data_IF_830183422725
#
_entry.id   IF_830183422725
#
_cell.length_a   1.000
_cell.length_b   1.000
_cell.length_c   1.000
_cell.angle_alpha   90.00
_cell.angle_beta   90.00
_cell.angle_gamma   90.00
#
_symmetry.space_group_name_H-M   'P 1'
#
loop_
_entity.id
_entity.type
_entity.pdbx_description
1 polymer ?
#
# COMPACT_ATOMS: atom_id res chain seq x y z
N UNK A 1 9.89 -5.02 5.22
CA UNK A 1 9.72 -4.68 6.06
C UNK A 1 8.73 -5.74 7.12
N UNK A 2 9.09 -6.53 8.23
CA UNK A 2 8.51 -7.42 8.96
C UNK A 2 6.56 -7.12 9.10
N UNK A 3 6.61 -5.76 9.37
CA UNK A 3 4.46 -5.46 9.80
C UNK A 3 3.97 -5.66 8.05
N UNK A 4 4.88 -4.94 6.90
CA UNK A 4 4.01 -5.77 5.85
C UNK A 4 3.39 -6.99 4.91
N UNK A 5 4.44 -7.65 5.56
CA UNK A 5 4.43 -9.20 5.53
C UNK A 5 3.24 -9.75 6.57
N UNK A 6 2.92 -8.99 7.36
CA UNK A 6 1.99 -9.51 8.69
C UNK A 6 0.49 -9.10 8.50
N UNK A 7 0.68 -7.97 8.09
CA UNK A 7 -0.60 -7.02 7.85
C UNK A 7 -1.19 -6.78 6.65
N UNK A 8 -0.34 -7.00 5.49
CA UNK A 8 -1.04 -5.68 4.41
C UNK A 8 -2.27 -7.09 3.02
N UNK A 9 -2.97 -6.98 3.59
CA UNK A 9 -4.37 -7.67 3.05
C UNK A 9 -4.60 -7.42 1.64
N UNK A 10 -4.28 -6.37 1.05
CA UNK A 10 -4.63 -5.59 -0.65
C UNK A 10 -3.60 -4.51 -0.15
N UNK A 11 -3.52 -4.23 -1.99
CA UNK A 11 -2.87 -2.94 -1.97
C UNK A 11 -3.69 -2.15 -3.55
N UNK A 12 -3.82 -1.20 -3.78
CA UNK A 12 -4.37 -0.53 -5.07
C UNK A 12 -3.79 0.88 -4.98
N UNK A 13 -4.16 1.42 -5.89
CA UNK A 13 -3.79 2.97 -6.18
C UNK A 13 -4.58 3.75 -6.92
N UNK A 14 -4.36 5.29 -6.76
CA UNK A 14 -5.08 6.30 -7.60
C UNK A 14 -4.05 7.81 -7.58
N UNK A 15 -3.79 8.17 -9.17
CA UNK A 15 -3.14 9.25 -9.11
C UNK A 15 -1.62 9.05 -8.24
N UNK A 16 -1.18 9.70 -7.41
CA UNK A 16 0.06 9.39 -6.71
C UNK A 16 -0.59 9.06 -5.45
N UNK A 17 -1.66 8.27 -4.79
CA UNK A 17 -2.03 7.96 -3.62
C UNK A 17 -1.99 6.42 -4.05
N UNK A 18 -1.43 5.52 -2.94
CA UNK A 18 -1.29 3.79 -2.76
C UNK A 18 -2.12 3.71 -1.64
N UNK A 19 -3.25 2.33 -1.70
CA UNK A 19 -4.56 2.56 -0.99
C UNK A 19 -3.91 1.14 -0.10
N UNK A 20 -3.50 0.71 1.07
CA UNK A 20 -3.40 -0.31 1.39
C UNK A 20 -4.45 -1.03 2.82
N UNK A 21 -4.57 -2.04 2.25
CA UNK A 21 -5.61 -2.73 3.15
C UNK A 21 -4.71 -3.97 4.07
N UNK A 22 -5.77 -3.56 5.51
CA UNK A 22 -4.93 -4.21 6.86
C UNK A 22 -6.13 -5.72 6.84
N UNK A 23 -5.99 -6.52 7.88
CA UNK A 23 -6.89 -6.85 9.10
C UNK A 23 -7.37 -5.67 9.45
N UNK A 24 -9.03 -5.71 10.47
CA UNK A 24 -9.74 -4.92 10.97
C UNK A 24 -9.22 -4.15 12.34
N UNK A 25 -9.12 -3.21 12.51
CA UNK A 25 -8.09 -2.50 13.41
C UNK A 25 -6.47 -2.11 13.38
N UNK A 26 -5.73 -2.74 12.17
CA UNK A 26 -4.69 -2.78 12.05
C UNK A 26 -3.97 -1.38 11.46
N UNK A 27 -4.60 -0.74 10.02
CA UNK A 27 -4.16 -0.03 9.92
C UNK A 27 -3.32 1.20 10.62
N UNK A 28 -3.68 1.86 11.50
CA UNK A 28 -2.59 2.30 12.30
C UNK A 28 -1.64 2.16 12.72
N UNK A 29 -1.67 1.12 13.50
CA UNK A 29 -0.28 0.19 14.10
C UNK A 29 0.65 0.08 12.41
N UNK A 30 0.14 -0.30 11.42
CA UNK A 30 0.99 -0.69 10.03
C UNK A 30 1.18 1.05 9.71
N UNK A 31 0.31 2.08 9.77
CA UNK A 31 0.84 3.69 9.55
C UNK A 31 1.54 4.16 10.37
N UNK A 32 1.84 3.63 11.39
CA UNK A 32 2.50 4.62 12.09
C UNK A 32 4.30 3.36 12.32
N UNK A 33 4.11 2.11 11.56
CA UNK A 33 5.31 1.91 11.30
C UNK A 33 5.85 1.84 9.98
N UNK A 34 5.36 2.73 8.72
CA UNK A 34 5.50 3.15 7.91
C UNK A 34 6.35 4.63 8.02
N UNK A 35 5.65 5.26 8.42
CA UNK A 35 6.24 6.83 9.31
C UNK A 35 7.82 6.63 9.72
N UNK A 36 7.49 5.44 11.07
CA UNK A 36 9.14 5.62 11.58
C UNK A 36 10.01 4.58 10.17
N UNK A 37 9.54 4.25 9.35
CA UNK A 37 10.69 3.81 8.31
C UNK A 37 11.23 4.75 7.75
N UNK A 38 11.03 6.02 7.80
CA UNK A 38 11.96 7.12 7.15
C UNK A 38 11.62 7.26 5.45
N UNK A 39 10.78 6.25 5.03
CA UNK A 39 10.88 6.03 3.41
C UNK A 39 10.77 7.32 2.98
N UNK A 40 11.85 7.81 2.35
CA UNK A 40 11.88 8.91 1.79
C UNK A 40 11.13 9.19 0.33
N UNK A 41 10.30 8.11 -0.70
CA UNK A 41 9.66 8.12 -1.16
C UNK A 41 7.64 8.07 -0.93
N UNK A 42 7.74 8.31 0.66
CA UNK A 42 6.64 8.50 0.97
C UNK A 42 6.62 10.04 1.36
N UNK A 43 5.50 10.55 1.39
CA UNK A 43 4.89 12.09 1.32
C UNK A 43 4.51 11.96 2.97
N UNK A 44 3.52 11.12 3.23
CA UNK A 44 2.91 10.60 4.21
C UNK A 44 1.46 9.94 4.42
N UNK A 45 0.98 9.20 5.38
CA UNK A 45 0.00 8.22 5.98
C UNK A 45 -0.81 8.99 6.81
N UNK A 46 -2.41 8.24 6.19
CA UNK A 46 -3.61 8.62 7.06
C UNK A 46 -3.90 7.10 7.33
N UNK A 47 -4.85 6.62 8.07
CA UNK A 47 -4.80 5.65 8.64
C UNK A 47 -6.47 5.76 9.29
N UNK A 48 -7.49 5.03 8.41
CA UNK A 48 -8.38 4.65 9.06
C UNK A 48 -8.68 3.28 10.01
N UNK A 49 -9.63 2.48 9.82
CA UNK A 49 -9.67 1.06 10.71
C UNK A 49 -9.13 0.11 9.95
N UNK A 50 -8.92 -0.22 8.59
CA UNK A 50 -8.56 -1.28 8.06
C UNK A 50 -7.53 -0.59 6.67
N UNK A 51 -7.79 0.78 6.48
CA UNK A 51 -7.48 1.29 4.99
C UNK A 51 -6.51 2.22 5.73
N UNK A 52 -5.27 2.22 4.33
CA UNK A 52 -4.01 3.23 4.72
C UNK A 52 -4.57 4.07 3.47
N UNK A 53 -4.37 5.28 3.30
CA UNK A 53 -4.20 6.37 2.41
C UNK A 53 -2.68 6.71 2.20
N UNK A 54 -1.73 6.28 1.36
CA UNK A 54 -0.05 6.47 1.41
C UNK A 54 0.12 7.41 -0.06
N UNK A 55 0.47 8.94 0.25
CA UNK A 55 0.97 9.67 -0.65
C UNK A 55 2.19 9.61 -1.09
N UNK A 56 2.63 8.91 -2.39
CA UNK A 56 3.69 8.52 -2.87
C UNK A 56 4.18 10.50 -3.00
N UNK A 57 5.48 10.33 -3.33
CA UNK A 57 5.91 11.66 -3.07
C UNK A 57 6.98 11.28 -4.88
N UNK A 58 6.40 12.62 -5.39
CA UNK A 58 7.06 12.97 -7.08
C UNK A 58 8.28 12.38 -7.30
N UNK A 59 8.40 11.92 -8.64
CA UNK A 59 7.59 11.78 -9.39
C UNK A 59 7.07 10.50 -9.38
N UNK A 60 7.43 9.32 -7.96
CA UNK A 60 6.47 8.15 -7.75
C UNK A 60 4.89 8.24 -8.04
N UNK A 61 3.97 7.08 -8.57
CA UNK A 61 2.92 7.22 -8.65
C UNK A 61 2.23 6.63 -7.58
N UNK A 62 1.09 6.46 -7.16
CA UNK A 62 0.56 5.48 -6.57
C UNK A 62 0.54 4.51 -6.28
N UNK A 63 0.47 3.84 -7.61
CA UNK A 63 0.60 1.97 -8.24
C UNK A 63 2.37 1.73 -7.90
N UNK A 64 3.09 2.80 -8.65
CA UNK A 64 4.67 2.21 -8.09
C UNK A 64 4.90 2.04 -6.61
N UNK A 65 4.39 3.05 -5.92
CA UNK A 65 4.82 3.04 -4.53
C UNK A 65 3.62 1.82 -4.07
N UNK A 66 2.65 1.32 -4.43
CA UNK A 66 2.05 0.43 -3.96
C UNK A 66 2.72 -1.33 -4.41
N UNK A 67 2.66 -0.97 -5.41
CA UNK A 67 4.06 -2.21 -5.97
C UNK A 67 4.87 -2.75 -4.99
N UNK A 68 6.30 -1.69 -4.54
CA UNK A 68 7.16 -1.64 -4.07
C UNK A 68 6.83 -2.18 -2.39
N UNK A 69 6.19 -1.35 -1.97
CA UNK A 69 4.87 -1.93 -0.78
C UNK A 69 4.42 -3.32 -0.52
N UNK A 70 3.64 -3.84 -1.84
CA UNK A 70 3.59 -5.24 -2.16
C UNK A 70 4.64 -5.95 -2.04
N UNK A 71 6.00 -5.76 -2.82
CA UNK A 71 6.91 -6.43 -2.92
C UNK A 71 7.52 -7.06 -1.59
N UNK A 72 7.71 -6.02 -1.04
CA UNK A 72 8.54 -5.99 0.49
C UNK A 72 7.45 -6.59 1.54
N UNK A 73 6.27 -7.29 1.05
CA UNK A 73 5.43 -7.54 1.94
C UNK A 73 5.20 -9.21 1.38
N UNK A 74 6.06 -9.52 0.03
CA UNK A 74 6.31 -10.89 -0.51
C UNK A 74 5.11 -11.28 -1.44
N UNK A 75 4.47 -10.39 -2.03
CA UNK A 75 3.11 -10.37 -2.85
C UNK A 75 2.89 -9.74 -4.21
N UNK A 76 3.76 -10.34 -4.75
CA UNK A 76 3.80 -10.29 -6.62
C UNK A 76 2.87 -10.14 -7.40
N UNK A 77 2.42 -11.57 -6.41
CA UNK A 77 1.56 -12.44 -7.35
C UNK A 77 0.14 -11.72 -8.11
N UNK A 78 -0.46 -11.25 -6.72
CA UNK A 78 -2.34 -11.12 -6.43
C UNK A 78 -2.35 -9.56 -7.56
N UNK A 79 -1.25 -8.55 -7.58
CA UNK A 79 -2.11 -7.23 -8.32
C UNK A 79 -2.16 -7.59 -9.92
N UNK A 80 -1.41 -8.67 -10.30
CA UNK A 80 -1.94 -9.26 -11.45
C UNK A 80 -2.72 -9.54 -12.10
N UNK A 81 -3.38 -10.24 -11.33
CA UNK A 81 -4.60 -10.60 -11.30
C UNK A 81 -6.20 -10.01 -11.48
N UNK A 82 -6.00 -8.64 -10.55
CA UNK A 82 -7.71 -7.85 -10.53
C UNK A 82 -7.10 -6.53 -11.76
N UNK A 83 -5.84 -6.53 -12.05
CA UNK A 83 -5.87 -5.67 -13.28
C UNK A 83 -6.36 -6.35 -14.35
N UNK A 84 -6.54 -7.72 -14.65
CA UNK A 84 -7.02 -8.34 -16.13
C UNK A 84 -8.65 -8.59 -15.82
N UNK A 85 -9.12 -7.90 -14.42
CA UNK A 85 -10.67 -8.51 -14.83
C UNK A 85 -11.03 -6.79 -14.62
N UNK A 86 -10.70 -5.79 -14.87
CA UNK A 86 -11.19 -4.36 -15.81
C UNK A 86 -11.23 -4.27 -16.95
N UNK A 87 -10.86 -5.51 -17.83
CA UNK A 87 -11.10 -5.55 -19.11
C UNK A 87 -12.13 -6.14 -19.47
N UNK A 88 -13.06 -6.79 -18.69
CA UNK A 88 -14.40 -7.27 -19.17
C UNK A 88 -15.51 -6.34 -18.95
N UNK A 89 -15.81 -5.26 -19.37
CA UNK A 89 -17.21 -5.23 -19.72
C UNK A 89 -16.93 -3.56 -21.17
#
# INVERSE_FOLDING_TARGET
MRLLRELLTGADASGNLAVLRTPPGAAQFLASALDRAGLPEIVGTIAGDDTIFVVAREPLTGAGLADKLSAWAGREEQMRVDSNHAEVK
#
